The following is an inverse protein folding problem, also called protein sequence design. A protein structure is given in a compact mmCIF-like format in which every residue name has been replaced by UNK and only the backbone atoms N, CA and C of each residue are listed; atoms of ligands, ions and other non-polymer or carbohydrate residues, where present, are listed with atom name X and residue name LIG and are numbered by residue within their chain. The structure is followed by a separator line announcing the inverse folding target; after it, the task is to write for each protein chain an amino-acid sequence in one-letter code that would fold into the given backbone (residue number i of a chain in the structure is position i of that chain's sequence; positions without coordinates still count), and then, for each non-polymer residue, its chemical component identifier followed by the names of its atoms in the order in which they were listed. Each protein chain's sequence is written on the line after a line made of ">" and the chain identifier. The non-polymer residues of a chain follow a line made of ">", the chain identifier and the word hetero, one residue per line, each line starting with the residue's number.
data_IF_357679259449
#
_entry.id   IF_357679259449
#
_cell.length_a   1.000
_cell.length_b   1.000
_cell.length_c   1.000
_cell.angle_alpha   90.00
_cell.angle_beta   90.00
_cell.angle_gamma   90.00
#
_symmetry.space_group_name_H-M   'P 1'
#
loop_
_entity.id
_entity.type
_entity.pdbx_description
1 polymer ?
#
# COMPACT_ATOMS: atom_id res chain seq x y z
N UNK A 1 -8.32 63.36 0.20
CA UNK A 1 -7.67 62.35 -0.66
C UNK A 1 -6.78 61.07 1.06
N UNK A 2 -7.70 59.88 1.13
CA UNK A 2 -7.44 59.00 1.91
C UNK A 2 -6.37 58.13 1.93
N UNK A 3 -5.65 57.97 2.83
CA UNK A 3 -4.80 56.24 2.33
C UNK A 3 -4.85 55.46 4.37
N UNK A 4 -4.73 54.90 3.69
CA UNK A 4 -4.84 53.37 4.67
C UNK A 4 -4.12 52.97 5.47
N UNK A 5 -4.72 52.62 6.31
CA UNK A 5 -3.77 51.72 7.45
C UNK A 5 -3.79 49.99 7.17
N UNK A 6 -2.66 49.75 7.13
CA UNK A 6 -2.35 48.19 7.20
C UNK A 6 -1.87 47.28 8.46
N UNK A 7 -2.77 47.35 9.14
CA UNK A 7 -2.62 46.16 10.46
C UNK A 7 -2.59 44.94 9.50
N UNK A 8 -0.78 44.62 9.83
CA UNK A 8 -0.38 42.85 9.71
C UNK A 8 -0.99 42.15 10.86
N UNK A 9 -1.94 41.36 10.74
CA UNK A 9 -1.98 40.25 11.79
C UNK A 9 -1.27 38.62 10.94
N UNK A 10 -0.58 38.69 12.11
CA UNK A 10 -0.40 37.29 12.11
C UNK A 10 -0.93 36.28 11.63
N UNK A 11 -0.82 35.70 10.41
CA UNK A 11 -1.24 34.07 9.76
C UNK A 11 -0.87 33.28 11.10
N UNK A 12 -1.79 32.85 11.92
CA UNK A 12 -2.09 31.13 12.26
C UNK A 12 -2.00 29.88 11.49
N UNK A 13 -0.89 28.97 11.59
CA UNK A 13 -1.24 27.81 10.41
C UNK A 13 -2.63 27.36 10.71
N UNK A 14 -2.99 27.24 9.76
CA UNK A 14 -4.28 26.40 9.28
C UNK A 14 -3.83 25.19 9.50
N UNK A 15 -4.29 24.25 10.26
CA UNK A 15 -4.26 22.56 10.35
C UNK A 15 -4.53 22.28 8.79
N UNK A 16 -3.78 20.73 8.00
CA UNK A 16 -4.42 20.71 7.29
C UNK A 16 -6.13 20.25 7.46
N UNK A 17 -6.65 20.12 5.98
CA UNK A 17 -7.90 19.32 6.71
C UNK A 17 -7.71 18.22 6.66
N UNK A 18 -8.42 17.99 8.08
CA UNK A 18 -8.59 16.77 8.57
C UNK A 18 -9.58 15.38 7.80
N UNK A 19 -8.60 14.92 6.50
CA UNK A 19 -9.67 14.36 6.00
C UNK A 19 -10.43 13.69 5.88
N UNK A 20 -11.85 12.88 5.50
CA UNK A 20 -12.84 12.55 5.94
C UNK A 20 -11.95 11.34 6.25
N UNK A 21 -12.64 10.53 7.14
CA UNK A 21 -12.26 9.29 7.40
C UNK A 21 -12.57 8.26 5.99
N UNK A 22 -11.73 8.03 5.49
CA UNK A 22 -11.91 6.66 4.80
C UNK A 22 -12.67 5.72 4.98
N UNK A 23 -13.26 4.97 4.33
CA UNK A 23 -13.54 3.30 4.94
C UNK A 23 -12.90 2.48 6.13
N UNK A 24 -12.89 2.45 6.81
CA UNK A 24 -11.75 1.70 8.03
C UNK A 24 -11.50 0.62 7.72
N UNK A 25 -10.07 0.01 7.23
CA UNK A 25 -9.56 -0.90 7.26
C UNK A 25 -9.59 -1.79 7.85
N UNK A 26 -11.11 -2.58 8.06
CA UNK A 26 -11.14 -3.85 8.52
C UNK A 26 -10.90 -5.87 7.92
N UNK A 27 -11.00 -5.84 6.40
CA UNK A 27 -10.34 -7.14 5.91
C UNK A 27 -9.07 -6.81 4.95
N UNK A 28 -8.34 -7.91 5.21
CA UNK A 28 -7.20 -8.30 4.49
C UNK A 28 -7.56 -7.56 3.26
N UNK A 29 -8.25 -7.80 2.36
CA UNK A 29 -8.98 -7.54 0.92
C UNK A 29 -8.78 -6.28 1.12
N UNK A 30 -9.20 -5.33 1.88
CA UNK A 30 -9.26 -3.86 1.74
C UNK A 30 -8.10 -3.01 2.24
N UNK A 31 -6.99 -3.81 2.46
CA UNK A 31 -5.45 -3.37 2.75
C UNK A 31 -4.81 -3.24 1.60
N UNK A 32 -5.04 -4.67 0.96
CA UNK A 32 -4.31 -4.89 -0.40
C UNK A 32 -4.81 -3.80 -1.83
N UNK A 33 -6.30 -3.91 -1.62
CA UNK A 33 -6.57 -2.86 -2.41
C UNK A 33 -6.37 -1.29 -2.03
N UNK A 34 -6.04 -1.19 -1.01
CA UNK A 34 -5.51 0.49 -0.63
C UNK A 34 -4.06 0.56 -0.91
N UNK A 35 -3.37 -0.77 -0.62
CA UNK A 35 -1.77 -0.57 -1.72
C UNK A 35 -1.82 -0.47 -2.73
N UNK A 36 -2.77 -1.05 -3.84
CA UNK A 36 -3.17 -0.87 -5.09
C UNK A 36 -3.16 0.23 -5.43
N UNK A 37 -3.97 1.19 -4.80
CA UNK A 37 -4.82 2.60 -5.21
C UNK A 37 -3.29 3.06 -4.74
N UNK A 38 -2.23 3.34 -4.05
CA UNK A 38 -1.28 3.78 -4.04
C UNK A 38 -0.15 3.73 -4.87
N UNK A 39 -0.40 2.49 -5.24
CA UNK A 39 0.72 1.65 -6.34
C UNK A 39 -0.39 0.78 -7.43
N UNK A 40 0.06 1.36 -8.50
CA UNK A 40 -0.77 0.41 -9.32
C UNK A 40 -0.44 -1.05 -10.33
N UNK A 41 0.78 -1.13 -9.74
CA UNK A 41 1.58 -2.35 -10.01
C UNK A 41 0.72 -3.59 -9.37
N UNK A 42 0.53 -3.25 -8.27
CA UNK A 42 -0.15 -4.34 -7.15
C UNK A 42 -1.85 -4.13 -7.68
N UNK A 43 -2.67 -4.01 -8.56
CA UNK A 43 -3.76 -3.72 -9.13
C UNK A 43 -4.33 -5.21 -10.16
N UNK A 44 -5.25 -5.79 -9.21
CA UNK A 44 -5.75 -7.01 -10.03
C UNK A 44 -4.90 -7.90 -9.65
N UNK A 45 -3.88 -7.82 -8.73
CA UNK A 45 -2.96 -9.50 -8.02
C UNK A 45 -4.18 -9.94 -7.26
N UNK A 46 -4.43 -11.43 -7.18
CA UNK A 46 -5.09 -12.19 -6.45
C UNK A 46 -4.48 -12.43 -5.47
N UNK A 47 -5.40 -13.06 -3.91
CA UNK A 47 -5.12 -13.33 -2.76
C UNK A 47 -4.36 -14.75 -2.88
N UNK A 48 -3.21 -14.97 -2.34
CA UNK A 48 -2.89 -16.52 -2.34
C UNK A 48 -3.69 -17.74 -1.82
N UNK A 49 -3.98 -18.46 -3.16
CA UNK A 49 -4.69 -19.53 -2.64
C UNK A 49 -4.38 -21.14 -3.22
N UNK A 50 -4.55 -22.45 -2.52
CA UNK A 50 -4.37 -23.44 -3.49
C UNK A 50 -4.47 -23.38 -4.80
N UNK A 51 -5.83 -22.67 -4.92
CA UNK A 51 -6.14 -22.77 -6.39
C UNK A 51 -5.24 -21.90 -7.55
N UNK A 52 -4.36 -21.37 -6.87
CA UNK A 52 -3.34 -20.57 -7.98
C UNK A 52 -1.89 -21.44 -8.13
N UNK A 53 -2.35 -22.62 -8.84
CA UNK A 53 -1.54 -23.20 -9.32
C UNK A 53 -0.69 -22.14 -10.98
N UNK A 54 0.41 -22.07 -10.64
CA UNK A 54 1.49 -21.58 -11.67
C UNK A 54 1.63 -19.92 -11.76
N UNK A 55 0.68 -19.29 -10.73
CA UNK A 55 0.63 -17.83 -10.66
C UNK A 55 1.99 -17.27 -10.73
N UNK A 56 2.31 -16.08 -11.16
CA UNK A 56 3.42 -15.40 -11.01
C UNK A 56 3.27 -14.25 -10.10
N UNK A 57 2.10 -13.84 -9.78
CA UNK A 57 2.12 -12.92 -8.70
C UNK A 57 0.74 -13.20 -7.86
N UNK A 58 1.08 -12.90 -6.41
CA UNK A 58 0.02 -13.04 -5.20
C UNK A 58 -0.01 -12.12 -4.23
N UNK A 59 -0.77 -11.87 -3.28
CA UNK A 59 -0.50 -11.46 -2.06
C UNK A 59 -1.26 -12.39 -0.91
N UNK A 60 -0.59 -11.68 0.23
CA UNK A 60 -0.93 -12.34 1.41
C UNK A 60 -0.84 -10.84 2.38
N UNK A 61 -1.45 -11.49 3.43
CA UNK A 61 -1.89 -10.38 4.49
C UNK A 61 -2.38 -11.03 6.04
N UNK A 62 -1.45 -10.73 6.96
CA UNK A 62 -1.69 -10.75 8.10
C UNK A 62 -2.30 -9.76 8.88
N UNK A 63 -3.18 -10.09 10.29
CA UNK A 63 -3.30 -8.57 10.87
C UNK A 63 -2.51 -8.35 11.69
N UNK A 64 -2.15 -7.33 12.17
CA UNK A 64 -0.98 -6.26 13.61
C UNK A 64 -1.21 -6.40 14.56
N UNK A 65 -0.88 -6.12 15.47
CA UNK A 65 -1.53 -5.61 17.03
C UNK A 65 -1.79 -4.36 16.90
N UNK A 66 -1.40 -3.49 16.32
CA UNK A 66 -1.87 -2.18 16.21
C UNK A 66 -3.45 -1.96 15.67
N UNK A 67 -4.00 -2.65 15.24
CA UNK A 67 -5.33 -2.15 14.48
C UNK A 67 -5.30 -2.44 12.96
N UNK A 68 -3.88 -3.04 12.06
CA UNK A 68 -4.14 -2.65 10.83
C UNK A 68 -3.69 -4.38 10.24
N UNK A 69 -2.88 -4.34 8.94
CA UNK A 69 -2.47 -5.36 8.22
C UNK A 69 -1.19 -4.87 7.67
N UNK A 70 -0.09 -6.17 7.81
CA UNK A 70 0.71 -6.16 6.65
C UNK A 70 0.44 -7.04 5.52
N UNK A 71 0.68 -6.98 4.50
CA UNK A 71 0.19 -7.31 3.17
C UNK A 71 1.79 -7.00 2.74
N UNK A 72 2.14 -8.60 2.13
CA UNK A 72 3.28 -9.12 1.27
C UNK A 72 2.75 -9.45 -0.11
N UNK A 73 3.37 -8.36 -1.11
CA UNK A 73 2.83 -8.88 -2.46
C UNK A 73 4.15 -9.87 -2.91
N UNK A 74 4.13 -10.98 -4.12
CA UNK A 74 4.92 -11.56 -4.42
C UNK A 74 4.50 -11.46 -6.14
N UNK A 75 6.06 -11.38 -6.70
CA UNK A 75 6.00 -11.44 -8.07
C UNK A 75 6.90 -12.02 -8.19
N UNK A 76 6.99 -13.28 -9.34
CA UNK A 76 7.91 -13.95 -9.43
C UNK A 76 8.28 -14.24 -11.46
N UNK A 77 9.13 -14.86 -11.55
CA UNK A 77 9.47 -14.56 -12.75
C UNK A 77 10.77 -16.06 -13.26
N UNK A 78 10.53 -16.31 -14.21
CA UNK A 78 11.27 -17.34 -15.35
C UNK A 78 10.40 -18.81 -15.24
N UNK A 79 10.68 -19.67 -14.88
CA UNK A 79 9.94 -20.45 -15.20
C UNK A 79 8.94 -21.08 -14.14
N UNK A 80 7.63 -19.87 -14.20
CA UNK A 80 6.27 -19.98 -13.69
C UNK A 80 6.00 -21.18 -13.35
N UNK A 81 5.87 -21.94 -14.44
CA UNK A 81 5.10 -23.58 -14.25
C UNK A 81 5.89 -24.42 -13.13
N UNK A 82 6.60 -24.36 -13.24
CA UNK A 82 7.78 -25.30 -12.34
C UNK A 82 8.05 -24.76 -11.11
N UNK A 83 7.35 -23.18 -10.45
CA UNK A 83 7.35 -22.62 -9.79
C UNK A 83 8.57 -21.34 -10.20
N UNK A 84 8.39 -20.04 -9.83
CA UNK A 84 8.72 -19.49 -10.80
C UNK A 84 10.35 -19.15 -9.92
N UNK A 85 11.35 -19.19 -10.89
CA UNK A 85 12.93 -19.62 -10.48
C UNK A 85 13.46 -18.44 -9.29
N UNK A 86 13.12 -16.96 -9.78
CA UNK A 86 13.24 -15.64 -9.20
C UNK A 86 11.84 -15.49 -8.22
N UNK A 87 11.89 -14.81 -7.30
CA UNK A 87 10.52 -14.34 -6.26
C UNK A 87 11.24 -12.88 -6.04
N UNK A 88 10.50 -12.00 -6.08
CA UNK A 88 10.33 -10.86 -5.31
C UNK A 88 9.07 -10.40 -4.37
N UNK A 89 9.32 -9.78 -2.73
CA UNK A 89 8.87 -9.96 -2.13
C UNK A 89 8.80 -8.13 -1.51
N UNK A 90 7.44 -7.33 -1.84
CA UNK A 90 7.10 -5.93 -0.83
C UNK A 90 6.40 -6.32 0.12
N UNK A 91 6.67 -5.64 1.71
CA UNK A 91 5.74 -5.63 2.60
C UNK A 91 5.70 -4.25 2.52
N UNK A 92 4.25 -4.29 2.89
CA UNK A 92 3.50 -3.24 3.26
C UNK A 92 2.71 -3.24 4.83
N UNK A 93 3.08 -1.74 5.79
CA UNK A 93 1.68 -1.63 6.77
C UNK A 93 0.31 -1.23 6.22
N UNK A 94 -0.78 -1.59 6.90
CA UNK A 94 -1.57 -0.70 6.41
C UNK A 94 -2.41 -0.09 7.48
N UNK A 95 -2.29 0.71 8.12
CA UNK A 95 -3.04 0.93 9.22
C UNK A 95 -4.88 0.38 9.51
N UNK A 96 -5.27 0.54 10.24
CA UNK A 96 -6.54 0.91 10.29
C UNK A 96 -7.65 2.29 9.96
N UNK A 97 -6.84 3.07 9.68
CA UNK A 97 -7.36 4.45 9.43
C UNK A 97 -7.02 4.61 7.90
N UNK A 98 -6.19 3.37 6.73
CA UNK A 98 -5.72 3.48 4.91
C UNK A 98 -4.74 4.43 5.33
N UNK A 99 -3.60 4.21 6.08
CA UNK A 99 -2.18 4.46 5.96
C UNK A 99 -1.23 3.50 5.65
N UNK A 100 -0.70 4.11 4.36
CA UNK A 100 0.21 3.10 4.05
C UNK A 100 1.42 3.42 3.94
N UNK A 101 2.01 2.16 4.61
CA UNK A 101 3.57 2.48 5.16
C UNK A 101 4.56 0.98 4.46
N UNK A 102 5.48 0.91 3.63
CA UNK A 102 6.01 0.25 3.10
C UNK A 102 6.95 -0.09 4.13
N UNK A 103 6.89 -1.41 4.58
CA UNK A 103 7.99 -2.02 5.77
C UNK A 103 9.06 -2.89 5.37
N UNK A 104 9.49 -2.95 4.01
CA UNK A 104 10.35 -3.67 3.55
C UNK A 104 10.66 -4.41 2.39
N UNK A 105 11.49 -4.70 1.52
CA UNK A 105 11.34 -5.57 0.47
C UNK A 105 12.45 -6.70 0.22
N UNK A 106 12.04 -7.95 0.17
CA UNK A 106 13.33 -8.84 -0.09
C UNK A 106 12.70 -10.12 -1.38
N UNK A 107 14.07 -10.71 -1.65
CA UNK A 107 14.05 -11.47 -2.80
C UNK A 107 14.66 -10.78 -3.97
N UNK A 108 15.13 -11.53 -5.28
CA UNK A 108 16.03 -10.91 -6.73
C UNK A 108 15.17 -9.69 -7.07
N UNK A 109 16.57 -9.28 -7.57
CA UNK A 109 16.21 -7.91 -7.83
C UNK A 109 15.17 -8.03 -9.36
N UNK A 110 14.05 -6.96 -8.67
CA UNK A 110 12.94 -6.82 -10.14
C UNK A 110 13.74 -6.87 -12.13
N UNK A 111 13.40 -7.47 -12.77
CA UNK A 111 13.81 -6.91 -13.88
C UNK A 111 13.68 -5.86 -14.37
N UNK A 112 14.43 -5.20 -15.24
CA UNK A 112 13.65 -3.67 -15.85
C UNK A 112 12.81 -4.36 -16.62
N UNK A 113 11.89 -3.73 -16.52
CA UNK A 113 10.71 -3.37 -17.55
C UNK A 113 11.27 -2.55 -18.49
#
# INVERSE_FOLDING_TARGET
>A
MAIAACGGGGATPTPPPVGSPGPTITTPAQAAARVGETDQRFLGIAEQSAALIGASAWWTAEAIPDGGFRVTFTSGWGDCPAGCINKHNWIFEVSAAGVVTPAGESGDPVPAQ
#
